data_IF_277707746099
#
_entry.id   IF_277707746099
#
_cell.length_a   1.000
_cell.length_b   1.000
_cell.length_c   1.000
_cell.angle_alpha   90.00
_cell.angle_beta   90.00
_cell.angle_gamma   90.00
#
_symmetry.space_group_name_H-M   'P 1'
#
loop_
_entity.id
_entity.type
_entity.pdbx_description
1 polymer ?
#
# COMPACT_ATOMS: atom_id res chain seq x y z
N UNK A 1 -15.74 -2.10 -56.21
CA UNK A 1 -14.49 -2.73 -56.08
C UNK A 1 -13.91 -1.40 -55.10
N UNK A 2 -13.98 -0.03 -55.41
CA UNK A 2 -13.49 0.61 -54.55
C UNK A 2 -13.75 0.72 -52.92
N UNK A 3 -15.71 0.73 -53.04
CA UNK A 3 -16.36 0.58 -51.35
C UNK A 3 -15.81 -0.59 -50.76
N UNK A 4 -15.68 -1.54 -51.60
CA UNK A 4 -15.24 -2.88 -50.85
C UNK A 4 -13.31 -2.54 -49.77
N UNK A 5 -12.65 -2.43 -51.19
CA UNK A 5 -11.35 -2.44 -50.78
C UNK A 5 -11.84 -1.57 -49.21
N UNK A 6 -12.13 -0.20 -49.21
CA UNK A 6 -12.31 0.81 -48.37
C UNK A 6 -12.89 0.51 -47.17
N UNK A 7 -13.86 -0.56 -47.41
CA UNK A 7 -14.17 -1.36 -45.76
C UNK A 7 -13.07 -1.78 -45.70
N UNK A 8 -12.61 -2.81 -46.28
CA UNK A 8 -11.74 -3.96 -45.85
C UNK A 8 -10.34 -3.33 -45.14
N UNK A 9 -10.04 -2.39 -45.54
CA UNK A 9 -9.01 -1.47 -45.15
C UNK A 9 -9.26 -0.55 -43.34
N UNK A 10 -11.13 -0.20 -43.43
CA UNK A 10 -11.19 0.37 -42.31
C UNK A 10 -11.07 -0.83 -41.24
N UNK A 11 -11.95 -1.94 -41.76
CA UNK A 11 -11.74 -3.06 -40.61
C UNK A 11 -10.28 -3.64 -40.22
N UNK A 12 -9.61 -3.58 -41.21
CA UNK A 12 -7.87 -3.38 -40.32
C UNK A 12 -7.26 -2.89 -39.86
N UNK A 13 -7.81 -1.58 -39.99
CA UNK A 13 -7.24 -0.33 -39.04
C UNK A 13 -7.84 -0.74 -37.91
N UNK A 14 -9.14 -1.33 -37.51
CA UNK A 14 -10.03 -1.65 -36.13
C UNK A 14 -8.80 -2.99 -35.68
N UNK A 15 -8.85 -3.70 -35.75
CA UNK A 15 -8.01 -4.83 -35.63
C UNK A 15 -6.64 -4.29 -35.67
N UNK A 16 -6.10 -3.39 -35.90
CA UNK A 16 -4.64 -2.63 -35.37
C UNK A 16 -4.63 -2.00 -34.00
N UNK A 17 -5.85 -1.47 -34.21
CA UNK A 17 -5.58 -0.85 -32.66
C UNK A 17 -6.65 -1.43 -31.68
N UNK A 18 -6.96 -2.93 -32.07
CA UNK A 18 -7.83 -3.74 -30.65
C UNK A 18 -6.63 -4.80 -30.10
N UNK A 19 -5.56 -4.69 -30.62
CA UNK A 19 -4.46 -5.71 -30.09
C UNK A 19 -3.55 -5.44 -29.32
N UNK A 20 -3.11 -4.15 -28.65
CA UNK A 20 -2.26 -3.77 -27.38
C UNK A 20 -2.60 -4.15 -26.72
N UNK A 21 -4.21 -3.72 -26.20
CA UNK A 21 -4.97 -3.92 -24.42
C UNK A 21 -4.92 -5.35 -24.72
N UNK A 22 -5.07 -6.21 -25.84
CA UNK A 22 -5.32 -8.12 -25.20
C UNK A 22 -3.72 -8.47 -24.85
N UNK A 23 -2.52 -8.28 -25.20
CA UNK A 23 -1.20 -8.51 -24.94
C UNK A 23 -1.27 -7.70 -23.24
N UNK A 24 -1.33 -6.92 -23.34
CA UNK A 24 -0.68 -6.59 -21.80
C UNK A 24 -1.69 -6.79 -20.61
N UNK A 25 -3.35 -6.70 -21.21
CA UNK A 25 -4.10 -8.39 -19.79
C UNK A 25 -3.34 -9.50 -19.94
N UNK A 26 -2.87 -10.12 -21.27
CA UNK A 26 -2.04 -11.63 -20.90
C UNK A 26 -1.19 -11.41 -19.77
N UNK A 27 -0.22 -10.11 -20.02
CA UNK A 27 0.97 -10.10 -19.09
C UNK A 27 0.94 -9.91 -17.47
N UNK A 28 -0.34 -9.05 -17.69
CA UNK A 28 -1.04 -8.96 -16.01
C UNK A 28 -1.26 -10.24 -15.38
N UNK A 29 -2.22 -10.88 -15.92
CA UNK A 29 -2.23 -12.49 -15.68
C UNK A 29 -1.21 -13.05 -15.06
N UNK A 30 -0.31 -13.34 -15.84
CA UNK A 30 1.25 -13.77 -15.92
C UNK A 30 1.93 -13.52 -14.90
N UNK A 31 2.05 -12.28 -14.56
CA UNK A 31 2.44 -11.42 -13.76
C UNK A 31 2.13 -12.17 -12.08
N UNK A 32 0.97 -11.86 -12.22
CA UNK A 32 0.08 -11.94 -11.32
C UNK A 32 0.16 -13.86 -10.54
N UNK A 33 0.02 -14.69 -11.56
CA UNK A 33 -0.16 -16.18 -11.58
C UNK A 33 1.55 -16.66 -10.67
N UNK A 34 2.67 -16.13 -10.99
CA UNK A 34 3.69 -16.34 -10.44
C UNK A 34 4.06 -15.40 -9.46
N UNK A 35 3.39 -14.63 -9.06
CA UNK A 35 3.36 -13.83 -7.75
C UNK A 35 2.86 -14.52 -6.64
N UNK A 36 1.72 -15.59 -7.46
CA UNK A 36 0.96 -16.17 -6.05
C UNK A 36 1.97 -17.82 -6.10
N UNK A 37 2.57 -18.38 -7.16
CA UNK A 37 3.71 -19.30 -7.00
C UNK A 37 4.63 -19.26 -6.22
N UNK A 38 5.30 -17.90 -6.06
CA UNK A 38 6.09 -17.28 -4.88
C UNK A 38 5.86 -17.57 -3.79
N UNK A 39 4.27 -16.89 -3.68
CA UNK A 39 3.73 -16.36 -2.26
C UNK A 39 3.67 -18.49 -1.58
N UNK A 40 3.02 -19.00 -2.66
CA UNK A 40 3.40 -20.30 -2.23
C UNK A 40 4.62 -21.09 -1.87
N UNK A 41 5.29 -20.81 -2.61
CA UNK A 41 7.11 -21.04 -2.41
C UNK A 41 7.77 -20.00 -1.20
N UNK A 42 7.03 -19.77 -0.49
CA UNK A 42 7.44 -19.52 0.97
C UNK A 42 8.10 -17.49 0.34
N UNK A 43 8.62 -17.49 -1.04
CA UNK A 43 9.10 -16.69 -1.70
C UNK A 43 8.29 -15.21 -1.37
N UNK A 44 8.18 -14.51 -0.11
CA UNK A 44 7.35 -13.48 -0.26
C UNK A 44 7.72 -12.52 -0.40
N UNK A 45 9.14 -12.06 -0.37
CA UNK A 45 9.49 -10.89 -1.44
C UNK A 45 9.43 -10.60 -2.29
N UNK A 46 9.92 -11.51 -3.00
CA UNK A 46 9.78 -11.73 -4.49
C UNK A 46 8.21 -12.00 -5.20
N UNK A 47 7.00 -12.53 -4.59
CA UNK A 47 5.77 -12.13 -4.46
C UNK A 47 5.62 -11.05 -4.10
N UNK A 48 5.93 -9.88 -3.37
CA UNK A 48 5.49 -8.46 -3.49
C UNK A 48 5.72 -7.84 -4.14
N UNK A 49 6.86 -7.65 -4.81
CA UNK A 49 7.31 -7.17 -6.11
C UNK A 49 7.00 -7.08 -7.06
N UNK A 50 6.45 -8.56 -7.53
CA UNK A 50 6.03 -8.71 -8.96
C UNK A 50 4.21 -8.01 -8.53
N UNK A 51 3.87 -8.39 -7.68
CA UNK A 51 2.37 -7.81 -7.30
C UNK A 51 2.20 -6.22 -7.37
N UNK A 52 3.75 -5.75 -6.64
CA UNK A 52 3.54 -3.79 -6.84
C UNK A 52 3.72 -3.83 -8.32
N UNK A 53 4.58 -4.38 -9.22
CA UNK A 53 4.90 -4.33 -10.53
C UNK A 53 3.35 -4.36 -11.32
N UNK A 54 2.12 -5.04 -10.74
CA UNK A 54 0.86 -4.60 -11.44
C UNK A 54 0.25 -3.79 -10.12
N UNK A 55 0.76 -3.41 -9.90
CA UNK A 55 -0.12 -1.84 -9.06
C UNK A 55 0.70 -0.64 -9.75
N UNK A 56 1.90 -0.48 -10.18
CA UNK A 56 2.64 0.33 -11.28
C UNK A 56 2.10 0.09 -12.69
N UNK A 57 1.56 -1.08 -12.77
CA UNK A 57 0.94 -0.95 -14.15
C UNK A 57 -0.36 -0.36 -14.44
N UNK A 58 -0.91 0.09 -13.00
CA UNK A 58 -2.20 0.36 -13.26
C UNK A 58 -3.09 -0.58 -12.68
N UNK A 59 -2.59 -1.71 -12.37
CA UNK A 59 -3.87 -2.93 -11.71
C UNK A 59 -4.04 -2.90 -10.72
N UNK A 60 -5.66 -2.81 -10.04
CA UNK A 60 -6.44 -2.59 -8.91
C UNK A 60 -7.62 -3.64 -9.03
N UNK A 61 -7.08 -4.35 -7.92
CA UNK A 61 -8.31 -5.50 -7.73
C UNK A 61 -7.94 -5.72 -6.47
N UNK A 62 -9.68 -6.48 -5.54
CA UNK A 62 -9.50 -6.47 -4.19
C UNK A 62 -8.72 -7.71 -4.02
N UNK A 63 -8.47 -8.74 -5.12
CA UNK A 63 -7.52 -9.51 -5.08
C UNK A 63 -6.25 -9.56 -5.04
N UNK A 64 -5.91 -8.53 -5.65
CA UNK A 64 -4.04 -7.99 -6.16
C UNK A 64 -3.55 -7.39 -4.62
N UNK A 65 -4.69 -6.51 -4.11
CA UNK A 65 -4.34 -6.00 -2.79
C UNK A 65 -4.57 -7.00 -1.62
N UNK A 66 -5.43 -8.32 -1.66
CA UNK A 66 -5.70 -9.06 -0.57
C UNK A 66 -4.09 -9.75 -0.34
N UNK A 67 -3.84 -10.02 -1.84
CA UNK A 67 -2.58 -10.99 -1.48
C UNK A 67 -1.29 -10.10 -1.79
N UNK A 68 -0.76 -8.61 -1.35
CA UNK A 68 0.01 -8.00 -1.25
C UNK A 68 -0.17 -7.83 0.37
N UNK A 69 -1.05 -7.71 1.01
CA UNK A 69 -1.31 -7.48 2.58
C UNK A 69 -1.40 -9.11 2.65
N UNK A 70 -1.39 -10.40 2.57
CA UNK A 70 -0.56 -11.54 2.64
C UNK A 70 0.66 -11.48 2.51
N UNK A 71 1.36 -10.97 1.42
CA UNK A 71 2.67 -11.46 1.55
C UNK A 71 3.44 -10.11 2.57
N UNK A 72 2.62 -9.16 2.94
CA UNK A 72 3.39 -8.23 4.09
C UNK A 72 3.10 -8.77 5.47
N UNK A 73 2.04 -9.55 5.44
CA UNK A 73 1.51 -10.00 6.88
C UNK A 73 2.70 -11.34 7.18
N UNK A 74 3.12 -12.38 6.12
CA UNK A 74 4.44 -12.91 6.15
C UNK A 74 5.88 -12.92 7.05
N UNK A 75 5.67 -11.34 6.04
CA UNK A 75 7.39 -10.37 6.24
C UNK A 75 7.21 -9.79 7.29
N UNK A 76 6.21 -9.96 8.45
CA UNK A 76 5.75 -9.09 9.80
C UNK A 76 5.87 -7.62 9.49
N UNK A 77 5.64 -7.52 8.30
CA UNK A 77 5.28 -5.48 7.85
C UNK A 77 4.01 -5.48 7.90
N UNK A 78 3.67 -5.71 9.71
CA UNK A 78 2.11 -5.44 9.92
C UNK A 78 1.46 -3.87 9.45
N UNK A 79 2.22 -3.00 9.03
CA UNK A 79 2.10 -1.33 8.71
C UNK A 79 1.87 -1.62 7.49
N UNK A 80 2.11 -2.30 6.23
CA UNK A 80 1.52 -2.48 5.12
C UNK A 80 0.49 -3.25 5.09
N UNK A 81 0.65 -4.20 5.55
CA UNK A 81 -0.22 -5.24 5.71
C UNK A 81 -1.83 -5.15 5.73
N UNK A 82 -2.07 -4.08 7.22
CA UNK A 82 -2.93 -3.46 7.57
C UNK A 82 -3.45 -2.71 6.05
N UNK A 83 -2.40 -1.62 5.53
CA UNK A 83 -2.72 -0.51 5.02
C UNK A 83 -3.58 -1.53 3.47
N UNK A 84 -2.91 -2.64 3.00
CA UNK A 84 -3.11 -3.59 1.60
C UNK A 84 -4.33 -4.25 1.77
N UNK A 85 -4.79 -4.87 3.23
CA UNK A 85 -6.06 -5.11 3.67
C UNK A 85 -7.11 -3.89 3.48
N UNK A 86 -7.32 -2.74 3.84
CA UNK A 86 -7.81 -1.89 3.53
C UNK A 86 -8.01 -1.26 2.67
N UNK A 87 -7.49 -1.18 1.24
CA UNK A 87 -7.52 -1.30 -0.23
C UNK A 87 -8.35 -2.39 -0.31
N UNK A 88 -8.34 -3.65 -0.01
CA UNK A 88 -8.80 -4.57 -0.42
C UNK A 88 -10.34 -4.69 -0.31
N UNK A 89 -10.44 -4.20 0.87
CA UNK A 89 -12.17 -4.03 1.78
C UNK A 89 -12.45 -2.84 1.32
N UNK A 90 -12.28 -1.88 0.58
CA UNK A 90 -12.60 -1.26 -0.11
C UNK A 90 -13.17 -1.04 -1.26
N UNK A 91 -12.53 -1.82 -2.35
CA UNK A 91 -12.88 -2.68 -3.47
C UNK A 91 -13.98 -3.36 -3.35
N UNK A 92 -13.85 -4.16 -1.93
CA UNK A 92 -14.93 -5.70 -1.90
C UNK A 92 -15.07 -5.49 -0.40
N UNK A 93 -15.85 -4.82 0.09
CA UNK A 93 -16.30 -4.82 1.37
C UNK A 93 -17.37 -5.81 1.96
N UNK A 94 -17.89 -6.73 1.08
CA UNK A 94 -18.33 -7.94 1.67
C UNK A 94 -17.65 -8.83 1.68
N UNK A 95 -16.22 -9.39 1.25
CA UNK A 95 -15.71 -10.01 1.77
C UNK A 95 -15.07 -10.72 3.18
N UNK A 96 -15.65 -11.78 3.65
CA UNK A 96 -15.69 -12.25 4.77
C UNK A 96 -13.90 -12.44 4.98
N UNK A 97 -12.97 -12.96 4.05
CA UNK A 97 -11.68 -13.54 4.19
C UNK A 97 -10.54 -12.22 4.43
N UNK A 98 -10.93 -11.19 3.65
CA UNK A 98 -10.51 -9.85 3.57
C UNK A 98 -10.31 -9.11 5.34
N UNK A 99 -12.07 -9.14 5.52
CA UNK A 99 -11.81 -8.45 6.98
C UNK A 99 -11.51 -9.46 8.07
N UNK A 100 -11.86 -10.87 7.73
CA UNK A 100 -10.86 -11.53 9.08
C UNK A 100 -9.63 -11.60 9.07
N UNK A 101 -8.56 -11.51 7.96
CA UNK A 101 -7.54 -11.29 8.20
C UNK A 101 -7.04 -9.80 8.43
N UNK A 102 -7.61 -8.90 7.95
CA UNK A 102 -7.46 -7.88 8.73
C UNK A 102 -7.39 -7.17 9.97
N UNK A 103 -8.51 -7.84 10.56
CA UNK A 103 -8.72 -8.17 11.90
C UNK A 103 -7.65 -9.02 12.88
N UNK A 104 -7.36 -9.88 12.20
CA UNK A 104 -6.27 -10.63 12.59
C UNK A 104 -5.14 -9.66 12.77
N UNK A 105 -4.71 -9.21 11.14
CA UNK A 105 -3.51 -8.30 11.46
C UNK A 105 -3.51 -7.12 12.45
N UNK A 106 -4.33 -6.34 12.74
CA UNK A 106 -4.52 -6.00 13.81
C UNK A 106 -4.78 -6.48 15.47
N UNK A 107 -4.66 -7.55 15.36
CA UNK A 107 -4.50 -8.06 16.97
C UNK A 107 -2.84 -7.70 17.30
N UNK A 108 -2.34 -8.04 16.38
CA UNK A 108 -0.54 -7.85 16.32
C UNK A 108 -0.16 -6.36 16.94
N UNK A 109 -0.50 -5.55 16.29
CA UNK A 109 -0.27 -4.22 16.26
C UNK A 109 -1.06 -4.04 17.93
N UNK A 110 -1.97 -4.14 18.25
CA UNK A 110 -2.82 -4.01 19.44
C UNK A 110 -1.64 -4.41 20.75
N UNK A 111 -1.08 -5.68 20.76
CA UNK A 111 -0.46 -6.31 21.66
C UNK A 111 1.13 -5.20 21.49
N UNK A 112 1.97 -4.86 20.51
CA UNK A 112 2.81 -4.17 20.47
C UNK A 112 2.60 -2.84 21.05
N UNK A 113 1.36 -2.07 20.91
CA UNK A 113 1.53 -0.83 21.68
C UNK A 113 0.85 -0.76 23.14
N UNK A 114 1.54 -1.67 23.63
CA UNK A 114 1.33 -1.26 25.39
C UNK A 114 2.26 -0.43 25.67
N UNK A 115 2.94 -0.09 24.75
CA UNK A 115 4.10 1.01 25.18
C UNK A 115 3.73 2.21 25.60
N UNK A 116 3.80 2.65 26.92
CA UNK A 116 3.28 3.84 27.36
C UNK A 116 2.87 4.96 26.07
N UNK A 117 1.63 5.77 25.92
CA UNK A 117 1.79 6.51 24.76
C UNK A 117 2.51 7.94 25.49
N UNK A 118 3.37 8.43 23.49
CA UNK A 118 3.91 9.53 24.10
C UNK A 118 3.21 10.58 24.47
N UNK A 119 4.38 11.40 25.61
CA UNK A 119 3.61 12.28 26.14
C UNK A 119 3.68 13.37 25.34
N UNK A 120 2.08 13.41 24.92
CA UNK A 120 1.85 14.87 23.99
C UNK A 120 2.54 16.06 24.61
N UNK A 121 3.19 16.63 26.19
CA UNK A 121 3.87 17.49 26.20
C UNK A 121 5.34 17.49 25.62
N UNK A 122 5.80 16.44 25.43
CA UNK A 122 7.23 16.19 24.73
C UNK A 122 7.17 17.20 23.15
N UNK A 123 6.11 16.60 22.37
CA UNK A 123 6.01 17.79 21.13
C UNK A 123 5.49 18.81 21.27
N UNK A 124 4.85 19.30 22.84
CA UNK A 124 4.37 21.10 23.03
C UNK A 124 5.80 21.49 23.46
N UNK A 125 6.62 21.09 24.20
CA UNK A 125 7.71 21.70 25.08
C UNK A 125 8.86 21.18 24.34
N UNK A 126 8.90 20.43 23.23
CA UNK A 126 10.57 19.66 22.57
C UNK A 126 11.46 20.61 23.00
N UNK A 127 11.18 22.00 22.35
CA UNK A 127 12.43 22.92 22.85
C UNK A 127 12.99 23.11 24.41
N UNK A 128 12.10 22.50 25.43
CA UNK A 128 13.27 22.02 26.10
C UNK A 128 14.18 21.24 26.26
N UNK A 129 14.15 20.23 25.07
CA UNK A 129 15.77 19.58 25.07
C UNK A 129 16.29 19.93 24.43
N UNK A 130 15.94 21.22 23.45
CA UNK A 130 17.04 21.85 22.76
C UNK A 130 17.60 22.83 23.44
N UNK A 131 16.81 23.70 24.23
CA UNK A 131 17.62 24.68 24.82
C UNK A 131 18.51 24.37 25.85
N UNK A 132 19.70 24.81 26.36
CA UNK A 132 20.79 24.88 27.72
C UNK A 132 19.69 25.44 29.09
N UNK A 133 19.86 24.57 29.95
CA UNK A 133 19.00 25.25 31.15
C UNK A 133 19.39 26.68 31.61
N UNK A 134 20.58 27.25 31.13
CA UNK A 134 20.97 28.26 31.48
C UNK A 134 20.19 29.01 30.85
N UNK A 135 19.92 29.26 29.49
CA UNK A 135 19.42 29.62 28.81
C UNK A 135 17.96 30.05 29.05
N UNK A 136 16.72 28.38 29.83
CA UNK A 136 15.90 28.53 30.30
C UNK A 136 15.67 29.50 31.84
N UNK A 137 17.00 29.76 32.18
CA UNK A 137 17.48 30.21 33.33
C UNK A 137 17.26 31.82 33.24
N UNK A 138 17.56 32.31 32.10
CA UNK A 138 17.87 33.73 31.84
C UNK A 138 16.20 33.70 31.16
N UNK A 139 15.75 33.33 30.25
CA UNK A 139 14.42 33.83 29.50
C UNK A 139 12.77 33.77 31.03
N UNK A 140 13.61 33.28 31.90
CA UNK A 140 12.49 33.06 32.98
C UNK A 140 12.80 34.57 33.99
N UNK A 141 13.99 34.86 34.12
CA UNK A 141 14.09 36.00 35.47
C UNK A 141 14.19 37.06 34.10
N UNK A 142 14.09 37.55 32.72
CA UNK A 142 14.23 38.25 32.14
C UNK A 142 12.17 38.71 31.70
N UNK A 143 11.48 37.60 31.43
CA UNK A 143 9.91 37.72 31.63
C UNK A 143 9.69 37.85 32.82
N UNK A 144 10.16 37.06 34.05
CA UNK A 144 9.53 37.46 35.35
C UNK A 144 9.50 38.86 35.84
N UNK A 145 10.76 39.17 35.03
CA UNK A 145 11.48 40.63 35.89
C UNK A 145 10.89 42.36 35.56
N UNK A 146 9.39 42.11 34.90
CA UNK A 146 9.17 43.07 34.01
C UNK A 146 7.62 43.41 34.43
N UNK A 147 7.42 43.01 35.85
CA UNK A 147 6.13 43.47 36.40
C UNK A 147 6.75 44.72 37.60
#
# INVERSE_FOLDING_TARGET
MILTCRRLFAVSLIFLFLIPAAVSASQDARIFVTAVEDYHNGNYRSSQDRFNELVNRGVASAELFYNLGNCCFKQEDLGHCIWWYEKALQLNPGDPDIRFNLDYARTFVKDTSNTAPFPFYRIFFFWKELLPSSFLMVAALTLNGSS
#
